data_IF_888604157006
#
_entry.id   IF_888604157006
#
_cell.length_a   1.000
_cell.length_b   1.000
_cell.length_c   1.000
_cell.angle_alpha   90.00
_cell.angle_beta   90.00
_cell.angle_gamma   90.00
#
_symmetry.space_group_name_H-M   'P 1'
#
loop_
_entity.id
_entity.type
_entity.pdbx_description
1 polymer ?
#
# COMPACT_ATOMS: atom_id res chain seq x y z
N UNK A 1 -20.32 -28.15 21.39
CA UNK A 1 -18.80 -28.12 20.85
C UNK A 1 -18.42 -26.50 21.11
N UNK A 2 -18.41 -25.63 21.88
CA UNK A 2 -18.10 -24.23 21.41
C UNK A 2 -16.72 -24.31 20.06
N UNK A 3 -17.67 -23.15 19.14
CA UNK A 3 -16.64 -22.75 18.27
C UNK A 3 -16.01 -21.51 18.54
N UNK A 4 -14.46 -21.71 18.64
CA UNK A 4 -13.73 -20.51 18.99
C UNK A 4 -14.04 -19.10 17.89
N UNK A 5 -14.50 -18.23 17.76
CA UNK A 5 -14.04 -16.86 17.30
C UNK A 5 -12.99 -16.78 17.25
N UNK A 6 -12.51 -16.87 16.07
CA UNK A 6 -10.56 -16.34 15.66
C UNK A 6 -11.18 -14.67 15.27
N UNK A 7 -10.38 -13.77 16.29
CA UNK A 7 -10.69 -11.96 15.65
C UNK A 7 -9.38 -12.02 14.60
N UNK A 8 -10.16 -11.62 13.37
CA UNK A 8 -9.40 -11.25 11.99
C UNK A 8 -9.33 -9.47 12.40
N UNK A 9 -8.59 -9.00 14.14
CA UNK A 9 -8.18 -7.70 13.49
C UNK A 9 -6.70 -7.68 13.42
N UNK A 10 -6.25 -7.52 11.98
CA UNK A 10 -5.26 -6.53 11.86
C UNK A 10 -5.65 -5.42 12.40
N UNK A 11 -5.35 -5.40 14.17
CA UNK A 11 -4.58 -4.56 14.72
C UNK A 11 -3.75 -4.36 14.54
N UNK A 12 -2.89 -2.91 13.74
CA UNK A 12 -2.55 -1.99 13.74
C UNK A 12 -2.65 -1.49 15.21
N UNK A 13 -1.73 -1.32 16.35
CA UNK A 13 -2.25 -0.71 17.32
C UNK A 13 -2.30 0.61 17.22
N UNK A 14 -3.24 1.29 17.52
CA UNK A 14 -3.61 2.61 18.05
C UNK A 14 -2.78 3.40 18.55
N UNK A 15 -1.32 2.33 19.78
CA UNK A 15 -0.28 3.58 20.31
C UNK A 15 0.08 4.62 19.58
N UNK A 16 0.79 4.55 18.67
CA UNK A 16 1.44 5.64 17.81
C UNK A 16 0.66 6.64 16.95
N UNK A 17 -0.65 6.40 16.78
CA UNK A 17 -0.85 7.67 16.80
C UNK A 17 -1.55 8.44 17.52
N UNK A 18 -1.10 8.75 18.83
CA UNK A 18 -1.19 9.88 19.86
C UNK A 18 0.02 10.48 19.97
N UNK A 19 1.43 10.64 19.65
CA UNK A 19 2.26 11.06 19.72
C UNK A 19 3.10 11.57 18.73
N UNK A 20 2.74 11.40 17.50
CA UNK A 20 2.98 11.82 15.81
C UNK A 20 2.96 13.00 15.62
N UNK A 21 1.77 14.42 16.41
CA UNK A 21 2.17 15.42 16.33
C UNK A 21 3.07 15.79 16.90
N UNK A 22 3.29 15.29 18.14
CA UNK A 22 4.34 15.93 18.77
C UNK A 22 5.74 15.33 18.69
N UNK A 23 5.67 14.03 17.99
CA UNK A 23 7.24 14.00 17.36
C UNK A 23 7.52 14.71 15.94
N UNK A 24 6.66 15.09 15.37
CA UNK A 24 6.86 16.04 13.89
C UNK A 24 7.11 17.00 14.40
N UNK A 25 6.68 18.02 15.49
CA UNK A 25 7.11 19.28 16.46
C UNK A 25 8.47 19.42 16.75
N UNK A 26 8.93 18.29 17.65
CA UNK A 26 10.62 17.93 17.75
C UNK A 26 11.40 17.58 16.74
N UNK A 27 10.93 16.95 15.94
CA UNK A 27 11.29 16.70 14.38
C UNK A 27 11.96 18.13 13.49
N UNK A 28 10.84 18.93 13.89
CA UNK A 28 10.95 20.53 13.54
C UNK A 28 12.12 21.63 14.33
N UNK A 29 11.94 21.20 15.96
CA UNK A 29 12.96 21.66 16.28
C UNK A 29 14.31 21.30 16.87
N UNK A 30 14.53 20.49 15.40
CA UNK A 30 16.04 20.13 15.76
C UNK A 30 16.03 18.30 15.79
N UNK A 31 15.29 17.88 16.57
CA UNK A 31 15.47 16.82 17.12
C UNK A 31 15.71 15.36 15.56
N UNK A 32 16.30 15.78 14.52
CA UNK A 32 16.14 14.77 13.43
C UNK A 32 16.06 13.23 13.32
N UNK A 33 17.01 12.62 15.08
CA UNK A 33 16.80 11.38 15.01
C UNK A 33 15.39 10.56 14.97
N UNK A 34 14.68 11.76 15.58
CA UNK A 34 13.11 11.15 16.40
C UNK A 34 12.80 10.65 14.41
N UNK A 35 12.24 11.40 13.05
CA UNK A 35 12.25 10.90 12.50
C UNK A 35 12.29 9.29 12.00
N UNK A 36 13.12 8.87 12.39
CA UNK A 36 13.45 7.25 11.96
C UNK A 36 12.33 6.56 12.55
N UNK A 37 12.01 7.15 13.99
CA UNK A 37 10.64 6.85 14.58
C UNK A 37 9.20 7.18 14.34
N UNK A 38 8.66 8.41 13.75
CA UNK A 38 7.89 8.71 13.12
C UNK A 38 7.57 7.64 11.40
N UNK A 39 8.99 7.54 10.98
CA UNK A 39 8.91 6.77 9.64
C UNK A 39 8.28 5.56 9.78
N UNK A 40 9.22 4.69 10.53
CA UNK A 40 8.63 3.03 10.98
C UNK A 40 7.51 2.70 10.71
N UNK A 41 6.47 2.86 11.50
CA UNK A 41 5.33 2.42 10.81
C UNK A 41 4.48 2.36 9.48
N UNK A 42 5.06 3.19 8.86
CA UNK A 42 4.87 3.70 7.33
C UNK A 42 5.75 3.03 6.33
N UNK A 43 7.29 2.59 6.38
CA UNK A 43 7.80 1.87 5.44
C UNK A 43 6.99 1.36 4.34
N UNK A 44 6.53 -0.01 5.36
CA UNK A 44 5.74 -1.05 4.14
C UNK A 44 4.67 -0.50 3.10
N UNK A 45 4.05 1.03 4.17
CA UNK A 45 2.73 1.09 3.22
C UNK A 45 3.64 2.04 2.18
N UNK A 46 4.59 2.84 2.63
CA UNK A 46 5.31 3.95 1.35
C UNK A 46 5.56 2.71 0.02
N UNK A 47 6.40 1.53 0.86
CA UNK A 47 6.73 0.77 -0.67
C UNK A 47 5.37 -0.18 -1.53
N UNK A 48 4.65 -0.75 -0.50
CA UNK A 48 3.02 -1.26 -1.17
C UNK A 48 2.90 -0.13 -1.99
N UNK A 49 2.71 1.13 -1.72
CA UNK A 49 2.61 2.15 -3.06
C UNK A 49 3.25 2.27 -3.83
N UNK A 50 4.27 2.59 -3.83
CA UNK A 50 4.86 2.40 -4.65
C UNK A 50 5.05 1.54 -5.59
N UNK A 51 4.94 0.42 -5.45
CA UNK A 51 5.05 -0.99 -5.93
C UNK A 51 3.71 -1.24 -6.40
N UNK A 52 3.18 -1.17 -6.05
CA UNK A 52 1.44 -0.72 -6.64
C UNK A 52 1.52 -0.12 -7.97
N UNK A 53 2.08 0.71 -8.30
CA UNK A 53 2.46 1.66 -9.96
C UNK A 53 3.29 0.81 -10.51
N UNK A 54 4.39 0.85 -9.77
CA UNK A 54 5.74 0.41 -10.79
C UNK A 54 6.11 -1.43 -11.27
N UNK A 55 5.07 -1.79 -10.42
CA UNK A 55 5.25 -3.51 -10.45
C UNK A 55 6.99 -4.11 -10.56
N UNK A 56 8.37 -3.20 -10.28
CA UNK A 56 9.67 -3.66 -10.16
C UNK A 56 10.00 -3.63 -8.60
N UNK A 57 10.76 -4.23 -7.78
CA UNK A 57 10.77 -4.44 -6.63
C UNK A 57 12.18 -3.61 -6.76
N UNK A 58 12.79 -3.33 -7.32
CA UNK A 58 13.94 -1.86 -6.97
C UNK A 58 13.97 -0.96 -7.43
N UNK A 59 13.13 -0.66 -8.05
CA UNK A 59 12.61 0.48 -8.52
C UNK A 59 11.68 1.11 -6.95
N UNK A 60 10.90 0.19 -6.78
CA UNK A 60 9.49 0.30 -5.80
C UNK A 60 10.57 0.55 -4.21
N UNK A 61 11.62 0.28 -4.14
CA UNK A 61 12.60 -0.14 -3.18
C UNK A 61 13.15 1.47 -3.76
N UNK A 62 13.65 1.87 -4.44
CA UNK A 62 14.36 3.29 -4.44
C UNK A 62 13.40 4.39 -4.33
N UNK A 63 12.13 3.98 -4.77
CA UNK A 63 11.30 5.11 -4.78
C UNK A 63 11.11 5.21 -3.47
N UNK A 64 10.70 3.99 -2.96
CA UNK A 64 9.99 4.51 -1.31
C UNK A 64 11.01 5.17 -0.17
N UNK A 65 12.74 4.71 -0.67
CA UNK A 65 13.87 5.31 -0.22
C UNK A 65 14.18 6.85 -0.79
N UNK A 66 13.67 7.54 -1.71
CA UNK A 66 13.80 8.52 -1.98
C UNK A 66 13.03 9.73 -1.58
N UNK A 67 11.66 8.89 -1.98
CA UNK A 67 9.95 9.79 -1.23
C UNK A 67 10.02 9.57 0.59
N UNK A 68 10.99 9.05 1.27
CA UNK A 68 10.91 8.85 2.76
C UNK A 68 12.21 10.21 2.99
N UNK A 69 13.28 10.21 2.05
CA UNK A 69 14.27 11.36 2.14
C UNK A 69 13.77 12.61 2.02
N UNK A 70 12.74 12.90 0.73
CA UNK A 70 11.52 14.18 0.49
C UNK A 70 11.14 14.09 1.19
N UNK A 71 10.17 13.42 2.10
CA UNK A 71 9.33 13.64 3.46
C UNK A 71 9.98 14.61 4.62
N UNK A 72 11.46 14.05 4.87
CA UNK A 72 12.22 14.30 6.17
C UNK A 72 12.57 15.86 5.68
N UNK A 73 13.21 15.94 4.00
CA UNK A 73 13.22 17.37 3.71
C UNK A 73 11.86 18.14 3.79
N UNK A 74 11.41 17.74 3.62
CA UNK A 74 9.91 18.66 3.30
C UNK A 74 8.94 18.63 4.69
N UNK A 75 9.59 17.94 5.62
CA UNK A 75 8.52 18.24 7.18
C UNK A 75 8.12 19.24 7.42
N UNK A 76 8.67 20.40 7.29
CA UNK A 76 8.43 21.50 8.05
C UNK A 76 7.14 22.42 6.71
N UNK A 77 6.70 22.17 5.86
CA UNK A 77 5.63 22.36 4.84
C UNK A 77 4.11 21.69 5.17
N UNK A 78 4.58 20.79 6.07
CA UNK A 78 3.40 19.63 6.25
C UNK A 78 2.64 20.84 7.53
N UNK A 79 1.12 21.01 6.90
CA UNK A 79 0.04 22.09 7.52
C UNK A 79 -0.58 21.50 8.37
N UNK A 80 -0.74 20.30 8.57
CA UNK A 80 -1.46 19.45 9.84
C UNK A 80 -0.94 17.99 9.96
N UNK A 81 -0.81 18.02 10.79
CA UNK A 81 0.25 16.77 11.31
C UNK A 81 -0.98 15.51 11.52
N UNK A 82 -2.26 15.65 11.63
CA UNK A 82 -3.08 14.62 11.19
C UNK A 82 -3.10 14.10 10.00
N UNK A 83 -2.74 14.28 8.97
CA UNK A 83 -2.38 14.45 8.03
C UNK A 83 -0.75 13.66 7.49
N UNK A 84 -0.05 13.53 8.24
CA UNK A 84 1.28 12.80 7.69
C UNK A 84 1.34 11.89 7.02
N UNK A 85 0.08 10.62 7.21
CA UNK A 85 0.36 9.46 6.39
C UNK A 85 -0.12 10.12 5.20
N UNK A 86 -1.25 10.28 4.64
CA UNK A 86 -1.52 10.88 3.47
C UNK A 86 -0.73 11.73 2.76
N UNK A 87 -0.04 12.20 3.33
CA UNK A 87 0.96 13.69 2.51
C UNK A 87 2.23 12.99 2.31
N UNK A 88 2.67 11.99 3.26
CA UNK A 88 3.61 10.62 3.11
C UNK A 88 3.34 10.14 1.83
N UNK A 89 2.32 9.00 1.37
CA UNK A 89 1.72 8.61 0.69
C UNK A 89 1.57 9.68 -1.11
N UNK A 90 1.29 10.30 -0.47
CA UNK A 90 1.16 11.70 -1.83
C UNK A 90 2.36 11.72 -2.58
N UNK A 91 3.64 12.04 -1.94
CA UNK A 91 4.72 12.19 -2.11
C UNK A 91 5.08 11.00 -2.93
N UNK A 92 5.03 9.56 -2.47
CA UNK A 92 5.50 8.43 -2.93
C UNK A 92 4.74 8.11 -4.57
N UNK A 93 3.16 8.24 -4.45
CA UNK A 93 2.63 8.07 -5.62
C UNK A 93 2.93 8.73 -6.88
N UNK A 94 3.36 10.42 -6.59
CA UNK A 94 3.80 11.41 -7.56
C UNK A 94 5.67 11.02 -7.55
N UNK A 95 6.18 9.98 -6.65
CA UNK A 95 7.71 10.08 -7.66
C UNK A 95 7.16 8.74 -8.54
N UNK A 96 6.78 7.74 -8.16
CA UNK A 96 6.38 6.12 -8.73
C UNK A 96 5.64 6.53 -9.82
N UNK A 97 4.83 7.47 -9.96
CA UNK A 97 4.20 7.94 -11.23
C UNK A 97 5.13 8.69 -12.34
N UNK A 98 6.21 9.87 -11.97
CA UNK A 98 7.54 10.26 -12.48
C UNK A 98 8.49 9.12 -13.15
N UNK A 99 8.50 8.13 -12.18
CA UNK A 99 9.42 7.09 -12.79
C UNK A 99 8.88 6.09 -13.74
N UNK A 100 7.74 6.00 -13.38
CA UNK A 100 6.99 5.23 -14.35
C UNK A 100 6.89 6.28 -16.07
N UNK A 101 7.10 7.35 -15.96
CA UNK A 101 6.95 8.39 -17.15
C UNK A 101 7.69 8.32 -17.87
N UNK A 102 9.00 8.57 -16.81
CA UNK A 102 10.49 8.15 -17.46
C UNK A 102 10.69 6.99 -18.11
N UNK A 103 10.81 6.03 -17.52
CA UNK A 103 10.60 4.44 -17.95
C UNK A 103 10.23 4.76 -19.68
N UNK A 104 9.07 4.87 -19.50
CA UNK A 104 8.20 4.20 -20.78
C UNK A 104 8.84 5.40 -21.76
N UNK A 105 9.65 6.91 -21.69
CA UNK A 105 9.96 7.56 -22.90
C UNK A 105 11.07 6.99 -23.33
N UNK A 106 12.20 6.11 -22.12
CA UNK A 106 12.96 5.76 -22.46
C UNK A 106 12.43 4.56 -23.22
N UNK A 107 12.03 3.84 -22.90
CA UNK A 107 11.54 2.58 -24.12
C UNK A 107 10.49 3.17 -25.66
N UNK A 108 10.05 4.51 -25.79
CA UNK A 108 9.40 5.23 -26.53
C UNK A 108 10.98 5.56 -27.84
N UNK A 109 12.24 6.41 -26.79
CA UNK A 109 13.39 6.89 -27.30
C UNK A 109 14.55 5.50 -28.18
N UNK A 110 14.05 4.14 -27.67
CA UNK A 110 14.58 2.84 -27.91
C UNK A 110 14.25 2.15 -28.99
N UNK A 111 13.17 2.52 -29.66
CA UNK A 111 12.35 1.68 -30.19
C UNK A 111 13.32 1.57 -31.37
N UNK A 112 14.64 1.10 -31.36
CA UNK A 112 15.08 0.25 -32.84
C UNK A 112 15.37 -0.71 -32.16
N UNK A 113 15.07 -1.57 -30.75
CA UNK A 113 15.10 -2.95 -30.69
C UNK A 113 14.01 -3.66 -30.01
N UNK A 114 13.42 -4.90 -30.99
CA UNK A 114 12.19 -5.18 -30.77
C UNK A 114 12.33 -6.42 -29.72
N UNK A 115 11.92 -6.17 -28.48
CA UNK A 115 12.51 -7.50 -27.53
C UNK A 115 12.50 -7.40 -26.16
N UNK A 116 11.85 -6.83 -25.29
CA UNK A 116 11.88 -7.75 -23.87
C UNK A 116 10.40 -7.43 -23.66
N UNK A 117 9.69 -8.49 -23.59
CA UNK A 117 8.51 -9.32 -22.62
C UNK A 117 8.99 -8.74 -21.21
N UNK A 118 8.71 -8.19 -20.20
CA UNK A 118 9.26 -8.13 -19.22
C UNK A 118 8.50 -9.76 -18.38
N UNK A 119 9.75 -10.63 -17.91
CA UNK A 119 8.82 -11.64 -17.65
C UNK A 119 8.33 -11.10 -16.28
N UNK A 120 7.08 -11.81 -16.16
CA UNK A 120 6.21 -11.73 -15.11
C UNK A 120 6.85 -12.40 -13.69
N UNK A 121 7.68 -12.03 -13.21
CA UNK A 121 8.75 -12.42 -12.01
C UNK A 121 7.62 -12.24 -10.74
N UNK A 122 7.39 -14.15 -10.03
CA UNK A 122 6.26 -13.92 -9.18
C UNK A 122 7.15 -13.64 -8.07
N UNK A 123 5.71 -13.00 -7.49
CA UNK A 123 5.94 -11.57 -6.55
C UNK A 123 6.11 -12.02 -5.05
N UNK A 124 7.57 -12.45 -5.00
CA UNK A 124 8.13 -12.59 -3.63
C UNK A 124 8.26 -11.46 -2.94
N UNK A 125 7.57 -10.37 -2.03
CA UNK A 125 8.23 -9.44 -1.05
C UNK A 125 9.28 -9.95 -0.63
N UNK A 126 10.19 -9.81 -0.64
CA UNK A 126 11.10 -9.53 0.35
C UNK A 126 10.72 -9.06 1.72
N UNK A 127 10.61 -10.09 2.74
CA UNK A 127 10.52 -9.92 4.10
C UNK A 127 11.08 -8.31 4.66
N UNK A 128 10.79 -7.66 4.54
CA UNK A 128 10.54 -6.37 5.45
C UNK A 128 10.94 -6.93 7.06
N UNK A 129 11.82 -6.86 7.39
CA UNK A 129 12.45 -7.97 8.88
C UNK A 129 10.83 -7.58 9.86
N UNK A 130 10.53 -8.73 10.64
CA UNK A 130 10.27 -9.00 11.80
C UNK A 130 8.66 -9.48 11.84
N UNK A 131 9.18 -10.83 10.86
CA UNK A 131 7.49 -11.67 11.13
C UNK A 131 8.25 -13.23 11.89
N UNK A 132 9.37 -12.74 12.64
CA UNK A 132 9.59 -13.78 13.62
C UNK A 132 8.97 -13.75 14.95
N UNK A 133 8.46 -14.89 14.93
CA UNK A 133 7.69 -14.91 16.21
C UNK A 133 6.32 -15.66 16.35
N UNK A 134 5.74 -16.82 15.53
CA UNK A 134 4.60 -17.58 16.38
C UNK A 134 4.65 -19.12 15.38
N UNK A 135 5.65 -19.98 15.65
CA UNK A 135 5.26 -21.18 14.82
C UNK A 135 4.43 -21.87 14.40
N UNK A 136 3.25 -22.37 14.95
CA UNK A 136 1.88 -22.95 14.41
C UNK A 136 1.24 -22.13 13.92
N UNK A 137 0.41 -20.70 14.43
CA UNK A 137 -0.13 -19.88 13.33
C UNK A 137 0.31 -19.46 12.19
N UNK A 138 1.46 -19.62 11.56
CA UNK A 138 2.46 -19.25 10.61
C UNK A 138 2.27 -19.63 9.76
N UNK A 139 2.29 -20.82 9.17
CA UNK A 139 1.52 -21.47 8.09
C UNK A 139 0.77 -21.06 7.38
N UNK A 140 -0.59 -21.16 7.86
CA UNK A 140 -1.87 -20.39 7.34
C UNK A 140 -1.74 -19.32 7.09
N UNK A 141 -0.80 -18.65 7.94
CA UNK A 141 -1.15 -17.41 7.70
C UNK A 141 -0.10 -16.35 6.35
N UNK A 142 1.09 -17.81 6.38
CA UNK A 142 1.97 -17.30 5.16
C UNK A 142 1.46 -17.58 3.90
N UNK A 143 0.32 -19.09 3.94
CA UNK A 143 -0.46 -19.42 2.63
C UNK A 143 -1.61 -18.19 2.49
N UNK A 144 -2.06 -17.24 3.52
CA UNK A 144 -3.12 -16.20 3.24
C UNK A 144 -2.51 -14.79 2.50
N UNK A 145 -1.11 -15.07 3.10
CA UNK A 145 -0.77 -13.68 2.50
C UNK A 145 0.14 -13.72 1.29
N UNK A 146 0.31 -15.23 0.54
CA UNK A 146 0.81 -15.36 -0.51
C UNK A 146 -0.24 -15.51 -0.83
N UNK A 147 -1.73 -15.95 -0.94
CA UNK A 147 -2.55 -15.95 -2.00
C UNK A 147 -2.89 -14.28 -2.24
N UNK A 148 -3.37 -13.56 -0.95
CA UNK A 148 -3.37 -12.08 -1.29
C UNK A 148 -2.83 -11.19 -2.06
N UNK A 149 -1.00 -11.39 -1.76
CA UNK A 149 -0.10 -11.20 -2.51
C UNK A 149 -0.47 -11.18 -4.12
N UNK A 150 -0.56 -12.64 -4.59
CA UNK A 150 -0.67 -12.73 -6.03
C UNK A 150 -2.02 -12.63 -6.53
N UNK A 151 -3.45 -12.41 -5.84
CA UNK A 151 -4.24 -11.66 -6.12
C UNK A 151 -4.38 -10.32 -6.59
N UNK A 152 -3.56 -9.58 -5.51
CA UNK A 152 -2.92 -8.42 -5.99
C UNK A 152 -2.20 -7.84 -6.95
N UNK A 153 -1.51 -8.69 -7.16
CA UNK A 153 -0.56 -8.80 -8.21
C UNK A 153 -1.26 -9.27 -9.76
N UNK A 154 -2.16 -9.98 -9.96
CA UNK A 154 -2.97 -9.78 -10.87
C UNK A 154 -3.91 -8.76 -11.48
N UNK A 155 -4.40 -7.82 -10.39
CA UNK A 155 -5.21 -6.81 -10.64
C UNK A 155 -4.36 -5.51 -11.40
N UNK A 156 -5.10 -5.14 -12.37
CA UNK A 156 -4.62 -4.41 -13.73
C UNK A 156 -3.86 -3.24 -12.90
N UNK A 157 -2.99 -2.18 -12.91
CA UNK A 157 -2.30 -1.33 -12.29
C UNK A 157 -3.64 -0.06 -11.69
N UNK A 158 -4.33 0.33 -12.69
CA UNK A 158 -5.72 1.24 -11.84
C UNK A 158 -6.35 0.84 -11.05
N UNK A 159 -6.47 -0.38 -11.17
CA UNK A 159 -7.54 -0.95 -9.53
C UNK A 159 -6.54 -1.53 -8.46
N UNK A 160 -4.96 -1.69 -8.76
CA UNK A 160 -4.36 -2.45 -7.77
C UNK A 160 -4.14 -0.72 -7.11
N UNK A 161 -3.69 -0.11 -8.03
CA UNK A 161 -3.53 1.32 -6.80
C UNK A 161 -4.51 2.28 -6.23
N UNK A 162 -5.64 1.99 -6.65
CA UNK A 162 -6.86 2.35 -5.87
C UNK A 162 -7.01 1.79 -4.90
N UNK A 163 -6.52 -0.14 -5.11
CA UNK A 163 -6.97 -1.00 -3.57
C UNK A 163 -5.88 -0.89 -2.22
N UNK A 164 -5.11 -0.49 -2.86
CA UNK A 164 -3.81 0.02 -1.77
C UNK A 164 -3.80 1.08 -1.01
N UNK A 165 -3.98 1.75 -1.47
CA UNK A 165 -3.86 3.35 -1.16
C UNK A 165 -5.95 3.28 -0.43
N UNK A 166 -6.66 2.86 -0.51
CA UNK A 166 -8.00 2.73 -0.02
C UNK A 166 -8.34 1.46 0.86
N UNK A 167 -7.79 0.41 0.92
CA UNK A 167 -8.39 -0.45 1.54
C UNK A 167 -7.08 -1.31 2.23
N UNK A 168 -5.90 -0.75 2.05
CA UNK A 168 -4.67 -1.91 2.29
C UNK A 168 -4.02 -0.03 3.46
N UNK A 169 -3.81 0.87 2.92
CA UNK A 169 -3.66 1.81 3.21
C UNK A 169 -4.38 3.16 4.00
N UNK A 170 -5.91 2.62 4.00
CA UNK A 170 -7.11 3.46 4.30
C UNK A 170 -7.01 4.85 4.29
N UNK A 171 -6.46 5.30 3.21
CA UNK A 171 -7.07 6.47 2.91
C UNK A 171 -8.45 7.15 2.55
N UNK A 172 -8.93 8.30 2.56
CA UNK A 172 -10.02 8.40 2.30
C UNK A 172 -10.42 8.31 0.53
N UNK A 173 -11.57 8.44 0.25
CA UNK A 173 -11.90 8.36 -0.76
C UNK A 173 -11.39 9.95 -1.69
N UNK A 174 -11.51 10.80 -0.56
CA UNK A 174 -11.01 12.09 -1.34
C UNK A 174 -9.05 12.16 -1.40
N UNK A 175 -8.45 11.99 -0.34
CA UNK A 175 -7.34 11.80 -0.07
C UNK A 175 -6.68 10.76 -1.69
N UNK A 176 -7.62 9.61 -1.70
CA UNK A 176 -7.21 8.66 -2.62
C UNK A 176 -7.25 9.68 -4.41
N UNK A 177 -8.48 10.06 -4.45
CA UNK A 177 -8.79 10.50 -5.54
C UNK A 177 -7.77 11.76 -5.88
N UNK A 178 -7.22 12.48 -5.01
CA UNK A 178 -5.90 13.70 -4.78
C UNK A 178 -4.74 13.10 -5.53
N UNK A 179 -4.01 11.95 -4.45
CA UNK A 179 -3.46 10.97 -4.87
C UNK A 179 -2.73 10.57 -6.20
N UNK A 180 -4.16 9.97 -6.76
CA UNK A 180 -4.12 9.51 -8.20
C UNK A 180 -4.93 10.55 -9.31
N UNK A 181 -5.02 11.85 -8.47
CA UNK A 181 -5.06 12.34 -9.43
C UNK A 181 -6.51 12.22 -10.80
N UNK A 182 -7.13 11.10 -10.07
CA UNK A 182 -8.56 11.14 -10.58
C UNK A 182 -9.89 11.65 -9.82
N UNK A 183 -11.08 11.68 -10.42
CA UNK A 183 -12.21 12.03 -9.52
C UNK A 183 -12.36 11.00 -8.87
N UNK A 184 -13.20 11.20 -7.72
CA UNK A 184 -13.44 10.77 -6.60
C UNK A 184 -14.53 9.49 -7.42
N UNK A 185 -15.77 10.22 -8.01
CA UNK A 185 -16.34 9.02 -9.12
C UNK A 185 -15.37 7.90 -9.76
N UNK A 186 -14.29 8.03 -10.01
CA UNK A 186 -13.70 7.11 -10.75
C UNK A 186 -12.63 6.13 -9.52
N UNK A 187 -12.40 7.05 -8.59
CA UNK A 187 -11.91 5.98 -7.37
C UNK A 187 -12.80 5.27 -7.34
N UNK A 188 -14.19 5.13 -6.78
CA UNK A 188 -15.35 4.51 -6.13
C UNK A 188 -15.81 3.66 -7.30
N UNK A 189 -15.83 3.88 -8.63
CA UNK A 189 -16.07 2.63 -9.46
C UNK A 189 -14.62 1.74 -9.39
N UNK A 190 -13.50 2.20 -9.71
CA UNK A 190 -11.83 1.18 -9.38
C UNK A 190 -11.84 0.51 -8.39
N UNK A 191 -12.60 1.34 -7.03
CA UNK A 191 -12.02 0.48 -5.82
C UNK A 191 -13.36 -1.03 -6.04
N UNK A 192 -14.82 -0.73 -6.78
CA UNK A 192 -15.55 -1.89 -6.77
C UNK A 192 -14.95 -2.58 -7.90
N UNK A 193 -14.22 -2.47 -8.77
CA UNK A 193 -13.93 -3.33 -9.78
C UNK A 193 -12.78 -4.23 -8.65
N UNK A 194 -11.92 -3.47 -8.55
CA UNK A 194 -10.35 -3.79 -7.90
C UNK A 194 -11.31 -5.06 -6.52
N UNK A 195 -12.17 -4.76 -5.70
CA UNK A 195 -12.78 -5.95 -5.15
C UNK A 195 -12.97 -7.03 -5.44
N UNK A 196 -14.14 -6.78 -6.68
CA UNK A 196 -14.85 -8.17 -7.56
C UNK A 196 -13.99 -8.82 -8.14
N UNK A 197 -12.38 -8.46 -8.19
CA UNK A 197 -11.59 -9.04 -8.96
C UNK A 197 -11.08 -9.73 -7.98
N UNK A 198 -10.62 -9.26 -6.44
CA UNK A 198 -9.78 -9.91 -5.41
C UNK A 198 -10.59 -11.00 -4.73
N UNK A 199 -12.08 -10.67 -4.11
CA UNK A 199 -12.72 -11.89 -4.38
C UNK A 199 -13.24 -12.59 -5.36
N UNK A 200 -12.95 -12.72 -6.52
CA UNK A 200 -12.78 -13.98 -7.80
C UNK A 200 -11.40 -14.54 -7.53
N UNK A 201 -10.37 -14.30 -7.21
CA UNK A 201 -9.13 -14.45 -7.57
C UNK A 201 -8.99 -15.26 -5.94
N UNK A 202 -9.32 -14.85 -4.76
CA UNK A 202 -9.35 -15.63 -3.42
C UNK A 202 -10.55 -16.31 -2.67
N UNK A 203 -11.46 -16.66 -4.01
CA UNK A 203 -12.65 -17.31 -3.55
C UNK A 203 -12.22 -18.90 -3.43
N UNK A 204 -11.29 -19.32 -4.49
CA UNK A 204 -10.86 -20.73 -4.65
C UNK A 204 -9.74 -21.12 -3.36
N UNK A 205 -9.13 -20.28 -2.70
CA UNK A 205 -8.42 -20.26 -1.39
C UNK A 205 -9.13 -20.37 -0.22
N UNK A 206 -10.44 -19.59 -0.37
CA UNK A 206 -10.67 -19.40 1.14
C UNK A 206 -12.41 -19.77 1.03
N UNK A 207 -12.52 -20.63 0.42
CA UNK A 207 -14.09 -20.84 -0.19
C UNK A 207 -15.15 -19.76 0.05
N UNK A 208 -16.45 -20.11 -0.53
CA UNK A 208 -17.43 -18.97 -0.57
C UNK A 208 -18.17 -18.58 0.69
N UNK A 209 -17.97 -19.18 1.86
CA UNK A 209 -18.25 -18.72 2.68
C UNK A 209 -17.46 -18.46 4.35
N UNK A 210 -16.04 -18.27 3.42
CA UNK A 210 -15.01 -17.37 4.49
C UNK A 210 -15.40 -15.72 3.36
N UNK A 211 -15.39 -15.64 2.09
CA UNK A 211 -16.00 -14.45 1.47
C UNK A 211 -16.95 -13.56 2.26
N UNK A 212 -18.08 -14.46 2.73
CA UNK A 212 -19.64 -13.78 2.86
C UNK A 212 -19.25 -13.64 4.47
N UNK A 213 -18.37 -14.19 5.49
CA UNK A 213 -17.69 -13.23 7.08
C UNK A 213 -17.37 -12.50 6.46
N UNK A 214 -16.50 -11.73 5.53
CA UNK A 214 -16.08 -10.52 5.23
C UNK A 214 -16.92 -9.55 5.40
N UNK A 215 -18.29 -9.55 6.14
CA UNK A 215 -19.08 -8.65 5.88
C UNK A 215 -19.02 -7.27 6.05
N UNK A 216 -17.77 -6.10 6.52
CA UNK A 216 -17.41 -4.96 6.59
C UNK A 216 -17.15 -5.18 4.78
N UNK A 217 -16.76 -5.88 3.59
CA UNK A 217 -16.98 -5.54 2.63
C UNK A 217 -18.69 -5.51 2.08
N UNK A 218 -19.25 -5.96 2.54
CA UNK A 218 -21.09 -5.98 2.06
C UNK A 218 -21.45 -4.78 3.10
N UNK A 219 -21.25 -4.47 3.90
CA UNK A 219 -22.03 -3.95 5.36
C UNK A 219 -22.18 -2.53 4.94
N UNK A 220 -21.06 -1.44 4.80
CA UNK A 220 -21.24 0.05 4.86
C UNK A 220 -21.11 0.52 3.63
N UNK A 221 -22.15 1.19 3.62
CA UNK A 221 -22.13 2.08 1.64
C UNK A 221 -21.26 2.99 2.56
N UNK A 222 -19.78 2.76 1.80
CA UNK A 222 -19.10 3.82 2.25
C UNK A 222 -19.34 5.47 2.01
N UNK A 223 -20.65 5.99 1.16
CA UNK A 223 -20.72 7.03 1.12
C UNK A 223 -22.61 7.59 1.49
#
# INVERSE_FOLDING_TARGET
>A
MPRRRIPLALNVEPHIARDEPALIERIRQGERALFHELIRPYERGVYLAAYSILRNEADAEEVAQESILKAFMHLGQLREEEKFKSWLLLIVVNEARMRRRKDRRHLYESVDDPGTESEEGEFMPRQFADWREIPSESLERAEVRTAVNRALASLPGIYREVFVLRDVEHLTVTETAQALDISVAAVKTRLHRARLQMREQLAPVFGRSWLDRLAWWRGKKPW
#
